data_IF_332022142489
#
_entry.id   IF_332022142489
#
_cell.length_a   1.000
_cell.length_b   1.000
_cell.length_c   1.000
_cell.angle_alpha   90.00
_cell.angle_beta   90.00
_cell.angle_gamma   90.00
#
_symmetry.space_group_name_H-M   'P 1'
#
loop_
_entity.id
_entity.type
_entity.pdbx_description
1 polymer ?
#
# COMPACT_ATOMS: atom_id res chain seq x y z
N UNK A 1 8.72 -4.56 -29.12
CA UNK A 1 9.06 -5.76 -28.01
C UNK A 1 9.81 -6.68 -29.88
N UNK A 2 10.61 -7.00 -29.55
CA UNK A 2 11.45 -7.58 -30.82
C UNK A 2 10.88 -8.94 -30.35
N UNK A 3 11.63 -10.09 -31.34
CA UNK A 3 11.34 -11.79 -31.08
C UNK A 3 11.89 -12.49 -29.80
N UNK A 4 12.79 -11.58 -29.25
CA UNK A 4 13.48 -12.09 -28.51
C UNK A 4 13.52 -11.10 -26.93
N UNK A 5 12.04 -10.69 -27.22
CA UNK A 5 11.17 -9.85 -26.01
C UNK A 5 11.95 -8.99 -25.28
N UNK A 6 12.99 -8.33 -26.08
CA UNK A 6 13.86 -7.08 -25.61
C UNK A 6 12.70 -5.67 -25.71
N UNK A 7 12.85 -4.72 -25.16
CA UNK A 7 12.24 -3.39 -25.55
C UNK A 7 13.11 -2.45 -25.49
N UNK A 8 13.09 -1.33 -26.57
CA UNK A 8 14.35 0.02 -26.55
C UNK A 8 14.02 1.02 -26.20
N UNK A 9 14.89 1.92 -26.15
CA UNK A 9 13.98 3.31 -25.62
C UNK A 9 13.96 3.85 -26.46
N UNK A 10 12.70 4.71 -26.98
CA UNK A 10 11.53 5.03 -27.25
C UNK A 10 12.10 6.80 -27.27
N UNK A 11 12.73 8.19 -28.77
CA UNK A 11 12.04 8.64 -27.95
C UNK A 11 10.82 9.74 -28.79
N UNK A 12 10.12 9.93 -27.87
CA UNK A 12 8.67 10.40 -28.29
C UNK A 12 8.60 11.16 -28.93
N UNK A 13 9.12 11.77 -29.34
CA UNK A 13 9.37 13.40 -30.37
C UNK A 13 9.56 12.84 -31.67
N UNK A 14 10.73 12.11 -31.98
CA UNK A 14 11.34 11.61 -33.29
C UNK A 14 10.46 10.65 -33.31
N UNK A 15 10.06 9.62 -32.49
CA UNK A 15 9.75 8.29 -32.63
C UNK A 15 10.87 7.00 -33.02
N UNK A 16 12.13 7.17 -33.13
CA UNK A 16 13.19 6.63 -32.98
C UNK A 16 13.77 5.84 -31.68
N UNK A 17 14.45 4.68 -31.74
CA UNK A 17 14.76 4.12 -30.90
C UNK A 17 16.41 4.69 -30.64
N UNK A 18 16.70 4.76 -29.05
CA UNK A 18 17.71 5.30 -28.97
C UNK A 18 19.15 3.90 -29.03
N UNK A 19 20.51 4.23 -29.51
CA UNK A 19 21.28 3.06 -30.45
C UNK A 19 22.16 3.96 -30.46
N UNK A 20 23.52 3.00 -31.17
CA UNK A 20 24.81 3.47 -31.72
C UNK A 20 24.82 3.77 -33.31
N UNK A 21 25.27 5.03 -33.47
CA UNK A 21 25.89 4.80 -34.74
C UNK A 21 27.17 4.19 -35.15
N UNK A 22 27.78 4.29 -36.54
CA UNK A 22 29.06 3.33 -36.78
C UNK A 22 30.52 3.90 -36.18
N UNK A 23 30.07 4.87 -34.97
CA UNK A 23 31.30 5.74 -34.76
C UNK A 23 31.02 5.39 -32.61
N UNK A 24 29.88 3.89 -32.18
CA UNK A 24 29.97 4.65 -31.45
C UNK A 24 29.32 5.41 -30.51
N UNK A 25 29.06 6.42 -31.15
CA UNK A 25 27.88 7.83 -30.70
C UNK A 25 26.60 6.96 -30.38
N UNK A 26 26.11 7.43 -28.78
CA UNK A 26 24.15 7.34 -28.32
C UNK A 26 23.96 8.57 -29.48
N UNK A 27 22.53 7.81 -30.56
CA UNK A 27 21.97 8.76 -31.31
C UNK A 27 20.56 7.92 -31.14
N UNK A 28 19.50 9.02 -31.69
CA UNK A 28 17.98 8.33 -31.80
C UNK A 28 18.10 8.00 -33.59
N UNK A 29 18.08 6.77 -34.20
CA UNK A 29 18.15 7.11 -35.56
C UNK A 29 17.53 6.04 -36.09
N UNK A 30 17.11 4.92 -35.59
CA UNK A 30 16.40 3.75 -36.07
C UNK A 30 15.16 3.71 -35.72
N UNK A 31 14.17 3.46 -36.49
CA UNK A 31 12.67 2.80 -36.40
C UNK A 31 12.11 1.63 -35.67
N UNK A 32 13.36 0.71 -35.43
CA UNK A 32 13.14 -0.70 -35.73
C UNK A 32 13.91 -1.14 -34.06
N UNK A 33 14.07 -1.91 -33.40
CA UNK A 33 14.96 -2.60 -32.14
C UNK A 33 15.71 -3.82 -33.05
N UNK A 34 16.51 -3.26 -33.37
CA UNK A 34 17.64 -4.55 -33.85
C UNK A 34 18.70 -4.75 -33.05
N UNK A 35 19.81 -4.96 -33.29
CA UNK A 35 21.01 -5.74 -32.88
C UNK A 35 22.00 -4.50 -31.98
N UNK A 36 21.58 -3.38 -31.94
CA UNK A 36 23.14 -2.49 -31.96
C UNK A 36 22.64 -1.07 -30.81
N UNK A 37 21.47 -1.43 -30.78
CA UNK A 37 20.54 -0.95 -29.23
C UNK A 37 21.44 -0.69 -27.97
N UNK A 38 22.14 0.36 -27.49
CA UNK A 38 23.04 0.39 -26.66
C UNK A 38 22.13 -0.05 -25.16
N UNK A 39 20.66 -0.02 -25.23
CA UNK A 39 20.32 -0.12 -23.79
C UNK A 39 19.04 -0.88 -24.23
N UNK A 40 18.39 -1.46 -23.49
CA UNK A 40 17.55 -2.48 -23.94
C UNK A 40 16.92 -3.39 -22.25
N UNK A 41 15.40 -3.38 -22.46
CA UNK A 41 15.25 -3.78 -21.11
C UNK A 41 14.80 -5.53 -21.24
N UNK A 42 15.16 -6.28 -20.88
CA UNK A 42 14.43 -8.05 -20.67
C UNK A 42 13.47 -8.11 -19.64
N UNK A 43 12.88 -8.13 -20.24
CA UNK A 43 11.29 -8.93 -19.16
C UNK A 43 11.94 -10.00 -18.35
N UNK A 44 12.02 -9.87 -17.18
CA UNK A 44 11.89 -11.00 -16.25
C UNK A 44 10.90 -11.98 -15.89
N UNK A 45 11.41 -12.88 -15.93
CA UNK A 45 10.04 -14.55 -15.62
C UNK A 45 9.49 -13.93 -14.30
N UNK A 46 10.28 -13.53 -13.14
CA UNK A 46 9.39 -13.36 -11.83
C UNK A 46 8.55 -12.11 -11.78
N UNK A 47 8.63 -11.20 -12.66
CA UNK A 47 8.03 -9.94 -13.59
C UNK A 47 9.40 -8.63 -13.00
N UNK A 48 9.00 -7.54 -13.60
CA UNK A 48 9.78 -6.56 -13.55
C UNK A 48 11.09 -6.60 -15.01
N UNK A 49 11.92 -5.78 -15.19
CA UNK A 49 12.73 -5.57 -16.11
C UNK A 49 14.03 -5.27 -15.95
N UNK A 50 14.63 -6.17 -16.33
CA UNK A 50 16.74 -5.97 -15.97
C UNK A 50 17.07 -4.48 -17.16
N UNK A 51 17.69 -3.79 -16.61
CA UNK A 51 18.24 -2.79 -17.78
C UNK A 51 19.71 -3.72 -18.54
N UNK A 52 19.88 -3.70 -19.85
CA UNK A 52 20.69 -4.63 -20.46
C UNK A 52 21.63 -3.49 -21.54
N UNK A 53 22.89 -3.69 -21.28
CA UNK A 53 23.79 -2.65 -22.63
C UNK A 53 24.56 -4.04 -23.01
N UNK A 54 24.55 -3.51 -24.70
CA UNK A 54 25.93 -4.13 -25.41
C UNK A 54 26.92 -4.06 -25.02
N UNK A 55 28.26 -4.82 -25.28
CA UNK A 55 29.43 -4.67 -24.25
C UNK A 55 30.04 -4.08 -25.97
N UNK A 56 31.03 -3.06 -26.07
CA UNK A 56 31.83 -2.61 -27.25
C UNK A 56 32.50 -4.07 -28.22
N UNK A 57 33.54 -4.57 -27.08
CA UNK A 57 33.89 -6.01 -27.41
C UNK A 57 33.27 -7.46 -28.08
N UNK A 58 32.32 -7.25 -27.98
CA UNK A 58 31.01 -8.10 -28.09
C UNK A 58 30.10 -8.12 -29.17
N UNK A 59 29.78 -8.20 -30.27
CA UNK A 59 28.88 -7.95 -30.88
C UNK A 59 27.77 -9.12 -30.51
N UNK A 60 26.24 -8.66 -30.17
CA UNK A 60 25.29 -9.05 -30.00
C UNK A 60 25.34 -9.93 -28.51
N UNK A 61 26.15 -9.76 -27.95
CA UNK A 61 25.96 -10.35 -26.44
C UNK A 61 25.66 -8.90 -25.72
N UNK A 62 24.54 -9.36 -24.26
CA UNK A 62 23.98 -8.04 -23.59
C UNK A 62 24.56 -8.49 -22.17
N UNK A 63 24.88 -7.60 -21.63
CA UNK A 63 25.40 -7.80 -20.40
C UNK A 63 24.28 -6.96 -19.14
N UNK A 64 23.99 -7.15 -18.06
CA UNK A 64 23.35 -6.42 -17.29
C UNK A 64 24.36 -5.38 -16.74
N UNK A 65 23.04 -4.02 -16.26
CA UNK A 65 23.94 -2.79 -16.13
C UNK A 65 23.74 -2.99 -14.56
N UNK A 66 25.03 -2.80 -13.93
CA UNK A 66 24.84 -2.90 -12.43
C UNK A 66 25.66 -1.86 -11.66
N UNK A 67 25.48 -0.88 -10.42
CA UNK A 67 25.87 -0.37 -9.99
C UNK A 67 27.57 -1.23 -9.27
N UNK A 68 28.00 0.29 -9.20
CA UNK A 68 29.92 -0.06 -8.87
C UNK A 68 30.02 -0.64 -7.40
N UNK A 69 28.88 -0.05 -6.68
CA UNK A 69 28.98 -0.57 -5.27
C UNK A 69 27.63 0.18 -4.90
N UNK A 70 27.47 -0.45 -3.17
CA UNK A 70 25.84 -0.13 -3.21
C UNK A 70 25.74 1.35 -3.00
N UNK A 71 26.64 2.03 -2.51
CA UNK A 71 26.90 3.92 -2.10
C UNK A 71 27.39 4.62 -3.37
N UNK A 72 28.02 4.19 -4.52
CA UNK A 72 27.97 4.43 -5.72
C UNK A 72 26.83 4.79 -6.36
N UNK A 73 27.08 6.06 -6.80
CA UNK A 73 26.21 6.27 -7.53
C UNK A 73 26.73 5.87 -9.71
N UNK A 74 27.70 5.71 -9.73
CA UNK A 74 28.37 5.11 -10.83
C UNK A 74 27.60 3.49 -10.92
N UNK A 75 27.53 3.55 -12.22
CA UNK A 75 27.18 1.90 -12.90
C UNK A 75 28.46 1.52 -13.97
N UNK A 76 28.53 0.37 -14.04
CA UNK A 76 29.31 -0.57 -14.78
C UNK A 76 28.46 -1.69 -15.55
N UNK A 77 29.30 -1.93 -16.32
CA UNK A 77 29.01 -2.99 -16.92
C UNK A 77 29.40 -4.71 -15.97
N UNK A 78 27.83 -5.38 -15.73
CA UNK A 78 28.41 -6.03 -14.67
C UNK A 78 28.09 -7.58 -14.67
N UNK A 79 28.68 -8.50 -13.87
CA UNK A 79 28.13 -9.94 -14.07
C UNK A 79 26.80 -10.05 -13.05
N UNK A 80 26.18 -11.25 -13.07
CA UNK A 80 24.68 -11.31 -13.19
C UNK A 80 23.94 -11.10 -11.50
N UNK A 81 25.32 -11.26 -10.65
CA UNK A 81 24.93 -10.73 -9.32
C UNK A 81 23.88 -9.36 -8.57
N UNK A 82 24.17 -8.47 -9.30
CA UNK A 82 23.84 -7.23 -8.86
C UNK A 82 23.10 -6.33 -9.97
N UNK A 83 21.65 -7.03 -10.04
CA UNK A 83 21.37 -6.45 -11.26
C UNK A 83 21.05 -4.79 -10.93
N UNK A 84 20.98 -4.28 -11.92
CA UNK A 84 20.10 -2.48 -11.79
C UNK A 84 19.22 -2.89 -13.10
N UNK A 85 17.90 -2.41 -12.40
CA UNK A 85 16.43 -2.90 -13.56
C UNK A 85 14.93 -2.30 -12.20
N UNK A 86 14.40 -2.74 -13.12
CA UNK A 86 13.05 -2.40 -12.85
C UNK A 86 12.06 -3.59 -11.99
N UNK A 87 13.07 -3.98 -10.73
CA UNK A 87 12.27 -5.25 -10.49
C UNK A 87 10.52 -4.90 -9.51
N UNK A 88 10.16 -6.68 -9.76
CA UNK A 88 9.20 -6.31 -9.57
C UNK A 88 9.29 -6.86 -7.99
N UNK A 89 8.64 -6.10 -7.01
CA UNK A 89 9.04 -6.34 -5.50
C UNK A 89 8.50 -7.75 -4.89
N UNK A 90 9.35 -8.32 -4.53
CA UNK A 90 9.37 -9.61 -4.35
C UNK A 90 8.39 -10.17 -3.17
N UNK A 91 8.03 -8.72 -2.72
CA UNK A 91 6.79 -8.97 -1.25
C UNK A 91 5.83 -8.03 -1.64
N UNK A 92 4.88 -8.59 -0.82
CA UNK A 92 3.44 -7.70 -0.93
C UNK A 92 3.99 -5.84 -1.28
N UNK A 93 3.34 -5.20 -1.76
CA UNK A 93 3.34 -3.62 -2.38
C UNK A 93 2.85 -2.80 -0.67
N UNK A 94 2.00 -3.64 -0.28
CA UNK A 94 1.78 -3.45 1.58
C UNK A 94 2.38 -4.13 2.50
N UNK A 95 3.30 -3.84 2.66
CA UNK A 95 4.02 -4.15 3.59
C UNK A 95 3.64 -4.78 5.24
N UNK A 96 3.68 -6.34 5.86
CA UNK A 96 3.40 -5.77 7.20
C UNK A 96 1.54 -5.36 7.44
N UNK A 97 0.95 -6.40 5.90
CA UNK A 97 -0.50 -6.41 6.48
C UNK A 97 -0.86 -7.45 6.75
N UNK A 98 -2.00 -6.77 7.66
CA UNK A 98 -2.69 -8.26 8.75
C UNK A 98 -4.23 -7.60 9.05
N UNK A 99 -5.01 -8.71 8.82
CA UNK A 99 -6.24 -8.46 9.24
C UNK A 99 -6.39 -8.16 10.61
N UNK A 100 -7.01 -6.89 11.30
CA UNK A 100 -7.12 -6.90 12.64
C UNK A 100 -8.26 -7.64 12.71
N UNK A 101 -9.59 -7.30 11.78
CA UNK A 101 -10.87 -7.82 12.25
C UNK A 101 -11.04 -8.44 10.69
N UNK A 102 -11.64 -9.67 10.24
CA UNK A 102 -11.48 -10.58 9.25
C UNK A 102 -11.96 -9.61 8.10
N UNK A 103 -11.99 -9.47 7.08
CA UNK A 103 -12.13 -8.79 6.13
C UNK A 103 -13.25 -7.71 5.79
N UNK A 104 -12.82 -6.65 7.21
CA UNK A 104 -13.39 -5.87 7.79
C UNK A 104 -12.29 -4.65 8.19
N UNK A 105 -11.26 -4.79 8.77
CA UNK A 105 -10.26 -3.88 8.98
C UNK A 105 -8.94 -4.57 9.22
N UNK A 106 -8.43 -4.39 8.16
CA UNK A 106 -6.72 -4.24 7.94
C UNK A 106 -5.74 -3.01 8.78
N UNK A 107 -4.57 -3.77 8.66
CA UNK A 107 -3.47 -2.35 9.10
C UNK A 107 -2.34 -2.96 8.07
N UNK A 108 -1.30 -1.98 7.76
CA UNK A 108 -0.19 -1.88 7.17
C UNK A 108 0.55 -0.97 6.45
N UNK A 109 2.19 -1.08 6.53
CA UNK A 109 2.70 -0.43 5.71
C UNK A 109 2.52 0.93 4.91
N UNK A 110 2.46 1.76 4.59
CA UNK A 110 2.26 2.80 3.25
C UNK A 110 2.63 1.63 2.37
N UNK A 111 2.23 2.03 0.90
CA UNK A 111 2.14 1.36 -0.32
C UNK A 111 4.16 1.58 -1.06
N UNK A 112 4.37 0.47 -0.76
CA UNK A 112 6.15 1.04 -1.34
C UNK A 112 6.73 1.93 -0.45
N UNK A 113 6.32 1.20 1.19
CA UNK A 113 7.49 2.60 1.77
C UNK A 113 8.65 1.59 2.30
N UNK A 114 9.50 2.72 2.07
CA UNK A 114 11.20 2.16 2.17
C UNK A 114 11.73 3.42 3.35
N UNK A 115 11.43 3.77 3.56
CA UNK A 115 11.82 4.51 4.85
C UNK A 115 11.39 6.18 5.05
N UNK A 116 10.47 6.71 4.58
CA UNK A 116 9.71 8.12 4.10
C UNK A 116 7.96 7.55 3.93
N UNK A 117 7.56 9.14 4.57
CA UNK A 117 6.02 9.00 4.33
C UNK A 117 5.98 9.09 2.52
N UNK A 118 6.72 10.17 2.18
CA UNK A 118 6.82 10.39 0.49
C UNK A 118 7.34 9.17 -0.22
N UNK A 119 7.03 8.18 0.27
CA UNK A 119 7.48 6.63 -0.76
C UNK A 119 6.11 6.02 -0.93
N UNK A 120 5.25 6.34 -0.42
CA UNK A 120 4.08 6.01 -0.53
C UNK A 120 3.85 6.09 -2.21
N UNK A 121 3.21 5.29 -3.38
CA UNK A 121 2.67 5.08 -4.30
C UNK A 121 1.55 4.42 -4.46
N UNK A 122 0.33 4.83 -5.41
CA UNK A 122 -0.64 4.14 -6.08
C UNK A 122 -0.65 3.80 -7.55
N UNK A 123 -0.33 2.64 -7.65
CA UNK A 123 -0.41 2.19 -9.24
C UNK A 123 -1.06 0.87 -9.40
N UNK A 124 -1.22 0.31 -10.70
CA UNK A 124 -2.06 -0.71 -10.53
C UNK A 124 -1.71 -2.12 -10.03
N UNK A 125 -0.22 -2.72 -9.35
CA UNK A 125 -0.12 -3.60 -8.63
C UNK A 125 -0.77 -3.03 -7.42
N UNK A 126 -0.74 -2.14 -6.86
CA UNK A 126 -1.38 -1.79 -5.57
C UNK A 126 -2.41 -1.56 -5.68
N UNK A 127 -3.74 -1.45 -6.55
CA UNK A 127 -5.08 -1.95 -6.76
C UNK A 127 -4.94 -2.79 -6.66
N UNK A 128 -4.64 -3.91 -7.46
CA UNK A 128 -5.03 -5.01 -7.60
C UNK A 128 -4.77 -6.12 -6.15
N UNK A 129 -3.44 -5.89 -5.66
CA UNK A 129 -3.37 -5.74 -4.15
C UNK A 129 -4.68 -5.62 -3.65
N UNK A 130 -5.36 -4.59 -3.15
CA UNK A 130 -6.66 -3.98 -2.59
C UNK A 130 -7.75 -4.69 -3.01
N UNK A 131 -7.95 -4.38 -4.10
CA UNK A 131 -9.01 -5.24 -5.04
C UNK A 131 -9.01 -6.85 -4.64
N UNK A 132 -7.90 -7.56 -4.74
CA UNK A 132 -7.81 -8.87 -4.42
C UNK A 132 -7.64 -9.21 -2.82
N UNK A 133 -7.82 -8.08 -1.92
CA UNK A 133 -8.04 -8.19 -0.41
C UNK A 133 -9.64 -8.20 -0.46
N UNK A 134 -10.43 -7.59 -1.62
CA UNK A 134 -12.00 -6.91 -0.92
C UNK A 134 -11.63 -5.47 -0.09
N UNK A 135 -10.62 -5.27 -0.02
CA UNK A 135 -10.33 -3.42 0.47
C UNK A 135 -11.69 -2.76 -0.19
N UNK A 136 -12.11 -1.66 0.16
CA UNK A 136 -13.07 -0.69 -0.19
C UNK A 136 -12.80 0.54 0.53
N UNK A 137 -12.06 0.98 1.48
CA UNK A 137 -11.51 2.05 1.87
C UNK A 137 -10.07 2.02 2.29
N UNK A 138 -9.33 3.51 2.14
CA UNK A 138 -8.29 3.43 2.91
C UNK A 138 -8.15 4.56 3.83
N UNK A 139 -7.61 4.77 4.98
CA UNK A 139 -7.35 5.80 5.95
C UNK A 139 -5.96 5.61 6.11
N UNK A 140 -5.15 6.57 5.37
CA UNK A 140 -3.96 7.07 5.59
C UNK A 140 -3.25 8.28 6.91
N UNK A 141 -2.36 8.38 7.46
CA UNK A 141 -1.76 8.65 8.37
C UNK A 141 -0.94 9.09 8.29
N UNK A 142 -0.31 8.98 7.21
CA UNK A 142 1.28 10.02 6.37
C UNK A 142 1.34 11.36 6.48
N UNK A 143 2.33 11.79 6.69
CA UNK A 143 2.37 13.43 6.87
C UNK A 143 1.90 14.21 5.20
N UNK A 144 2.17 13.32 4.49
CA UNK A 144 1.88 13.74 2.86
C UNK A 144 0.55 12.59 2.32
N UNK A 145 -0.21 13.75 1.75
CA UNK A 145 -1.52 13.07 0.49
C UNK A 145 -0.65 12.07 -0.37
N UNK A 146 -1.44 11.52 -0.98
CA UNK A 146 -1.57 10.80 -2.51
C UNK A 146 -1.82 12.22 -3.27
N UNK A 147 -1.27 12.23 -4.24
CA UNK A 147 -1.75 12.61 -5.25
C UNK A 147 -3.22 12.56 -5.75
N UNK A 148 -3.54 13.41 -6.56
CA UNK A 148 -5.20 14.04 -7.11
C UNK A 148 -5.12 12.49 -8.29
N UNK A 149 -3.96 12.78 -9.14
CA UNK A 149 -3.90 11.47 -10.08
C UNK A 149 -3.97 9.76 -9.77
N UNK A 150 -3.41 9.80 -8.10
CA UNK A 150 -3.29 8.42 -7.40
C UNK A 150 -4.83 8.51 -6.55
N UNK A 151 -5.43 9.49 -6.14
CA UNK A 151 -6.90 9.05 -5.52
C UNK A 151 -7.79 8.78 -6.75
N UNK A 152 -7.69 9.44 -7.73
CA UNK A 152 -8.75 9.40 -9.15
C UNK A 152 -8.51 7.68 -9.35
N UNK A 153 -7.29 7.37 -9.51
CA UNK A 153 -7.19 6.00 -9.73
C UNK A 153 -7.57 4.61 -8.48
N UNK A 154 -7.49 5.05 -7.45
CA UNK A 154 -8.40 4.18 -6.37
C UNK A 154 -9.97 4.70 -6.50
N UNK A 155 -10.53 5.76 -6.80
CA UNK A 155 -11.75 6.19 -7.11
C UNK A 155 -12.52 5.53 -8.40
N UNK A 156 -11.54 4.99 -9.39
CA UNK A 156 -11.91 4.15 -10.57
C UNK A 156 -11.61 2.63 -10.38
N UNK A 157 -11.27 2.63 -9.14
CA UNK A 157 -11.55 0.97 -8.54
C UNK A 157 -12.61 1.03 -7.60
N UNK A 158 -13.26 1.56 -7.21
CA UNK A 158 -13.97 1.68 -6.07
C UNK A 158 -13.78 2.16 -5.26
N UNK A 159 -12.56 2.58 -4.74
CA UNK A 159 -11.96 2.67 -3.23
C UNK A 159 -11.77 3.74 -2.87
N UNK A 160 -12.61 4.51 -1.59
CA UNK A 160 -12.64 5.16 -1.06
C UNK A 160 -11.35 5.52 -0.39
N UNK A 161 -10.56 7.14 -0.48
CA UNK A 161 -9.41 7.23 0.35
C UNK A 161 -9.79 8.56 1.02
N UNK A 162 -9.71 8.09 2.43
CA UNK A 162 -9.39 9.61 3.67
C UNK A 162 -7.48 9.56 4.29
N UNK A 163 -7.80 10.96 3.97
CA UNK A 163 -6.32 11.43 4.49
C UNK A 163 -6.72 11.93 6.01
N UNK A 164 -5.92 11.49 6.67
CA UNK A 164 -5.75 12.42 7.97
C UNK A 164 -4.32 12.68 8.43
N UNK A 165 -4.07 13.74 7.98
CA UNK A 165 -2.48 14.32 8.53
C UNK A 165 -2.41 13.93 10.17
N UNK A 166 -1.49 13.46 10.07
CA UNK A 166 -0.75 13.38 11.54
C UNK A 166 0.54 13.59 11.39
N UNK A 167 1.43 14.72 11.94
CA UNK A 167 2.63 14.85 12.45
C UNK A 167 3.45 13.80 12.85
N UNK A 168 4.88 13.35 12.62
CA UNK A 168 5.36 12.62 12.84
C UNK A 168 6.05 12.40 14.36
N UNK A 169 5.53 11.07 14.98
CA UNK A 169 5.81 11.21 15.75
C UNK A 169 4.94 12.11 17.57
N UNK A 170 3.60 12.08 17.05
CA UNK A 170 3.04 13.11 17.55
C UNK A 170 1.17 12.07 17.91
N UNK A 171 0.80 11.82 18.77
CA UNK A 171 -0.35 11.20 19.12
C UNK A 171 -1.28 11.83 18.12
N UNK A 172 -2.33 11.34 17.34
CA UNK A 172 -3.29 12.21 17.40
C UNK A 172 -4.31 12.26 18.26
N UNK A 173 -4.79 13.60 18.27
CA UNK A 173 -5.31 14.47 18.75
C UNK A 173 -7.22 13.84 18.43
N UNK A 174 -7.73 14.20 19.45
CA UNK A 174 -9.32 14.15 19.72
C UNK A 174 -10.33 13.77 17.93
N UNK A 175 -10.13 15.68 17.47
CA UNK A 175 -10.50 15.53 16.34
C UNK A 175 -10.04 14.70 15.49
N UNK A 176 -8.93 14.19 15.26
CA UNK A 176 -8.09 13.17 14.37
C UNK A 176 -8.91 12.07 14.38
N UNK A 177 -8.63 11.59 16.14
CA UNK A 177 -9.72 10.33 16.38
C UNK A 177 -11.24 9.91 15.81
N UNK A 178 -11.95 11.40 16.14
CA UNK A 178 -13.37 11.41 15.47
C UNK A 178 -12.84 10.94 13.91
N UNK A 179 -12.26 11.76 13.24
CA UNK A 179 -11.69 11.87 11.39
C UNK A 179 -11.92 10.63 11.17
N UNK A 180 -10.81 9.70 12.05
CA UNK A 180 -10.28 8.24 11.62
C UNK A 180 -12.11 7.27 11.73
N UNK A 181 -12.87 7.80 13.04
CA UNK A 181 -13.66 7.08 13.49
C UNK A 181 -15.03 6.96 11.68
N UNK A 182 -15.22 8.65 11.66
CA UNK A 182 -15.96 9.35 10.26
C UNK A 182 -15.74 8.19 9.24
N UNK A 183 -14.63 8.11 8.85
CA UNK A 183 -13.95 7.57 7.55
C UNK A 183 -13.89 6.33 7.64
N UNK A 184 -14.35 5.70 8.78
CA UNK A 184 -14.42 3.86 9.17
C UNK A 184 -15.87 3.71 9.36
N UNK A 185 -16.86 4.00 9.92
CA UNK A 185 -17.69 4.13 10.59
C UNK A 185 -18.91 3.25 9.60
N UNK A 186 -19.44 3.64 8.36
CA UNK A 186 -19.78 3.69 7.20
C UNK A 186 -19.11 2.75 5.93
N UNK A 187 -17.71 3.08 5.61
CA UNK A 187 -17.25 2.36 4.56
C UNK A 187 -17.05 0.74 4.78
N UNK A 188 -16.87 0.24 3.62
CA UNK A 188 -16.34 -1.81 3.29
C UNK A 188 -15.14 -1.78 4.46
N UNK A 189 -14.67 -3.04 3.51
CA UNK A 189 -13.40 -3.28 4.08
C UNK A 189 -12.44 -2.02 4.09
N UNK A 190 -11.68 -1.87 5.22
CA UNK A 190 -10.77 -0.97 5.18
C UNK A 190 -9.39 -0.89 5.37
N UNK A 191 -8.48 -1.05 5.14
CA UNK A 191 -6.95 -0.53 5.50
C UNK A 191 -6.57 0.43 5.88
N UNK A 192 -5.77 0.42 7.31
CA UNK A 192 -5.40 1.39 7.49
C UNK A 192 -3.63 1.59 7.39
N UNK A 193 -3.51 2.97 7.40
CA UNK A 193 -1.80 2.78 7.51
C UNK A 193 -1.34 4.11 7.67
N UNK A 194 0.13 3.71 8.01
CA UNK A 194 1.25 4.77 7.79
C UNK A 194 2.50 4.43 7.13
N UNK A 195 3.40 5.27 7.49
CA UNK A 195 4.91 4.55 6.49
C UNK A 195 5.23 3.72 6.90
N UNK A 196 5.55 3.48 8.16
CA UNK A 196 6.20 2.00 8.52
C UNK A 196 5.25 0.99 9.00
N UNK A 197 3.61 1.41 9.29
CA UNK A 197 2.62 0.47 9.80
C UNK A 197 2.64 0.50 11.07
N UNK A 198 3.21 1.21 11.96
CA UNK A 198 3.02 0.99 13.60
C UNK A 198 2.91 2.12 13.87
N UNK A 199 2.62 2.39 15.66
CA UNK A 199 2.80 3.85 16.11
C UNK A 199 1.03 4.71 15.61
N UNK A 200 1.31 5.57 14.64
CA UNK A 200 0.05 6.06 14.46
C UNK A 200 -0.79 5.23 13.59
N UNK A 201 -0.11 3.84 13.07
CA UNK A 201 -1.52 2.83 12.28
C UNK A 201 -2.14 2.28 13.56
N UNK A 202 -1.13 1.86 15.05
CA UNK A 202 -1.86 1.04 16.02
C UNK A 202 -2.78 1.88 17.17
N UNK A 203 -2.29 3.19 16.95
CA UNK A 203 -3.38 4.48 17.17
C UNK A 203 -5.07 4.37 17.02
N UNK A 204 -4.52 4.64 15.18
CA UNK A 204 -6.11 4.24 14.57
C UNK A 204 -6.71 3.22 14.91
N UNK A 205 -6.20 2.05 14.56
CA UNK A 205 -6.63 0.93 14.82
C UNK A 205 -7.60 0.71 16.45
N UNK A 206 -6.40 0.77 17.33
CA UNK A 206 -6.84 1.02 18.67
C UNK A 206 -8.40 1.90 18.63
N UNK A 207 -8.47 3.20 18.55
CA UNK A 207 -9.75 3.92 18.56
C UNK A 207 -10.03 3.74 17.69
N UNK A 208 -10.30 2.62 16.75
CA UNK A 208 -11.63 2.29 15.62
C UNK A 208 -12.44 1.46 16.59
N UNK A 209 -11.27 0.33 17.34
CA UNK A 209 -11.91 -1.07 18.33
C UNK A 209 -12.85 -0.21 19.47
N UNK A 210 -12.15 0.95 20.02
CA UNK A 210 -12.25 1.91 21.27
C UNK A 210 -14.22 2.20 20.50
N UNK A 211 -14.17 2.64 19.37
CA UNK A 211 -15.42 3.45 19.23
C UNK A 211 -16.40 2.38 18.86
N UNK A 212 -15.74 1.31 18.62
CA UNK A 212 -16.83 -0.23 17.94
C UNK A 212 -17.03 -0.77 19.77
N UNK A 213 -16.96 -0.23 20.72
CA UNK A 213 -16.93 -0.54 22.05
C UNK A 213 -16.27 -1.79 22.88
N UNK A 214 -15.26 -2.05 21.93
CA UNK A 214 -13.93 -2.79 22.72
C UNK A 214 -13.88 -2.23 24.37
N UNK A 215 -13.38 -2.74 24.84
CA UNK A 215 -12.82 -2.50 25.81
C UNK A 215 -11.07 -3.27 26.20
N UNK A 216 -10.40 -1.97 25.81
CA UNK A 216 -8.85 -2.53 25.69
C UNK A 216 -7.59 -1.88 26.43
N UNK A 217 -6.76 -3.18 26.88
CA UNK A 217 -5.88 -2.39 27.94
C UNK A 217 -4.47 -2.07 26.77
N UNK A 218 -3.88 -1.88 28.14
CA UNK A 218 -2.15 -1.72 27.54
C UNK A 218 -1.72 -2.43 26.39
N UNK A 219 -1.93 -3.86 26.95
CA UNK A 219 -1.75 -5.26 26.38
C UNK A 219 -2.18 -5.51 24.95
N UNK A 220 -3.15 -4.69 24.42
CA UNK A 220 -3.74 -4.78 23.35
C UNK A 220 -3.90 -3.47 22.45
N UNK A 221 -3.61 -2.50 22.92
CA UNK A 221 -2.54 -1.65 22.81
C UNK A 221 -1.16 -1.77 21.79
N UNK A 222 -0.30 -2.48 22.29
CA UNK A 222 0.64 -2.54 22.01
C UNK A 222 0.80 -3.98 21.20
N UNK A 223 -0.22 -4.93 21.11
CA UNK A 223 -0.69 -6.02 20.16
C UNK A 223 -1.37 -5.21 18.66
N UNK A 224 -1.67 -4.31 19.03
CA UNK A 224 -1.90 -3.04 17.75
C UNK A 224 -1.08 -2.42 17.21
N UNK A 225 0.30 -2.47 18.14
CA UNK A 225 1.63 -2.00 17.61
C UNK A 225 1.52 -0.26 18.08
N UNK A 226 1.27 0.24 19.25
CA UNK A 226 1.29 0.84 19.94
C UNK A 226 2.76 1.63 20.38
N UNK A 227 3.24 2.59 20.29
CA UNK A 227 4.83 2.22 20.09
C UNK A 227 5.09 3.78 21.54
N UNK A 228 4.79 4.21 22.10
CA UNK A 228 5.54 5.27 22.88
C UNK A 228 3.95 5.37 23.94
N UNK A 229 4.68 5.93 25.47
CA UNK A 229 3.74 6.18 26.46
C UNK A 229 2.68 7.54 25.85
N UNK A 230 3.25 8.50 25.49
CA UNK A 230 2.25 9.79 24.79
C UNK A 230 1.07 8.91 23.72
N UNK A 231 1.18 7.58 23.19
CA UNK A 231 0.16 7.14 22.26
C UNK A 231 -0.65 6.63 23.25
N UNK A 232 -0.13 6.01 24.52
CA UNK A 232 -1.15 5.10 25.02
C UNK A 232 -2.09 5.90 25.73
N UNK A 233 -1.21 7.26 26.53
CA UNK A 233 -2.32 7.84 27.25
C UNK A 233 -3.43 8.52 26.35
N UNK A 234 -3.11 8.68 25.36
CA UNK A 234 -3.88 9.80 24.17
C UNK A 234 -5.39 8.78 24.04
N UNK A 235 -4.94 7.24 24.20
CA UNK A 235 -5.93 6.28 23.78
C UNK A 235 -6.95 6.23 25.27
N UNK A 236 -5.75 5.88 26.31
CA UNK A 236 -6.92 5.93 27.47
C UNK A 236 -7.67 7.16 27.80
N UNK A 237 -7.16 8.54 27.21
CA UNK A 237 -7.70 9.35 27.43
C UNK A 237 -9.18 9.45 26.55
N UNK A 238 -8.86 8.79 25.04
CA UNK A 238 -10.22 8.39 24.08
C UNK A 238 -11.08 7.51 24.24
N UNK A 239 -10.72 6.49 25.63
CA UNK A 239 -10.74 5.13 26.13
C UNK A 239 -12.21 5.92 27.18
N UNK A 240 -11.90 6.96 28.58
CA UNK A 240 -12.71 7.58 29.44
C UNK A 240 -13.61 8.37 29.02
N UNK A 241 -13.25 9.04 27.52
CA UNK A 241 -13.94 9.90 27.27
C UNK A 241 -15.07 9.01 26.58
N UNK A 242 -15.26 8.00 25.94
CA UNK A 242 -16.38 7.28 24.89
C UNK A 242 -17.09 6.23 26.08
N UNK A 243 -16.64 5.93 27.57
CA UNK A 243 -16.84 4.73 28.59
C UNK A 243 -17.40 5.47 29.62
N UNK A 244 -16.36 6.54 30.06
CA UNK A 244 -17.26 7.54 30.69
C UNK A 244 -18.06 8.06 31.02
N UNK A 245 -18.87 8.60 29.66
CA UNK A 245 -20.42 9.20 29.40
C UNK A 245 -21.26 8.42 29.89
N UNK A 246 -21.01 6.92 30.26
CA UNK A 246 -21.89 6.14 30.37
C UNK A 246 -22.65 6.20 32.20
N UNK A 247 -21.33 7.08 33.11
CA UNK A 247 -21.79 6.65 34.63
C UNK A 247 -22.07 7.97 35.33
N UNK A 248 -22.28 9.24 34.59
CA UNK A 248 -22.83 10.21 34.97
C UNK A 248 -23.04 11.47 34.49
N UNK A 249 -24.60 11.20 34.33
CA UNK A 249 -25.45 13.17 34.02
C UNK A 249 -26.48 12.00 33.10
N UNK A 250 -27.91 12.01 33.63
CA UNK A 250 -29.66 12.33 33.21
C UNK A 250 -29.32 13.67 32.25
N UNK A 251 -29.18 14.13 31.08
CA UNK A 251 -29.74 14.93 30.04
C UNK A 251 -28.58 15.60 29.29
N UNK A 252 -27.75 14.81 28.74
CA UNK A 252 -27.32 15.14 27.27
C UNK A 252 -27.16 13.79 26.18
N UNK A 253 -28.21 14.18 25.24
CA UNK A 253 -27.81 13.20 24.12
C UNK A 253 -27.00 12.74 23.47
N UNK A 254 -26.67 11.33 23.82
CA UNK A 254 -25.17 10.65 23.31
C UNK A 254 -25.19 11.43 21.57
N UNK A 255 -24.11 11.31 20.92
CA UNK A 255 -23.88 11.70 19.80
C UNK A 255 -24.49 10.27 18.95
N UNK A 256 -25.27 10.30 18.05
CA UNK A 256 -26.09 9.17 17.39
C UNK A 256 -25.17 7.84 16.99
N UNK A 257 -24.05 7.71 17.44
CA UNK A 257 -23.35 6.49 17.20
C UNK A 257 -23.66 5.16 18.07
N UNK A 258 -23.93 5.80 19.16
CA UNK A 258 -24.44 4.86 20.80
C UNK A 258 -25.73 3.98 20.41
N UNK A 259 -26.33 4.09 19.57
CA UNK A 259 -27.21 3.47 19.04
C UNK A 259 -27.11 1.85 19.06
N UNK A 260 -26.68 1.05 19.66
CA UNK A 260 -26.70 -0.64 19.20
C UNK A 260 -27.95 -1.22 19.19
N UNK A 261 -28.03 -1.72 17.30
CA UNK A 261 -29.10 -2.47 16.78
C UNK A 261 -28.61 -3.76 16.64
N UNK A 262 -29.36 -4.78 17.78
CA UNK A 262 -28.47 -6.12 17.64
C UNK A 262 -29.59 -6.72 16.63
N UNK A 263 -28.24 -7.20 15.44
CA UNK A 263 -29.13 -8.09 14.02
C UNK A 263 -29.51 -9.40 14.68
N UNK A 264 -30.70 -9.20 14.53
CA UNK A 264 -31.57 -10.79 14.80
C UNK A 264 -30.85 -11.90 13.97
N UNK A 265 -30.39 -12.90 14.95
CA UNK A 265 -29.80 -14.21 14.16
C UNK A 265 -31.26 -14.85 13.67
N UNK A 266 -31.39 -15.74 12.67
CA UNK A 266 -32.14 -16.62 12.31
C UNK A 266 -32.18 -16.86 10.91
N UNK A 267 -31.74 -18.04 10.07
CA UNK A 267 -32.50 -19.51 10.65
C UNK A 267 -31.81 -20.52 10.86
N UNK A 268 -31.69 -21.41 11.81
CA UNK A 268 -31.96 -22.78 11.74
C UNK A 268 -31.89 -23.47 10.67
N UNK A 269 -31.50 -24.29 9.84
CA UNK A 269 -32.07 -25.16 9.26
C UNK A 269 -31.92 -26.48 9.80
N UNK A 270 -32.91 -27.06 10.60
CA UNK A 270 -33.16 -28.24 10.97
C UNK A 270 -33.83 -29.15 10.11
N UNK A 271 -33.14 -30.76 9.88
CA UNK A 271 -33.64 -31.32 8.96
C UNK A 271 -35.17 -32.16 9.12
N UNK A 272 -35.92 -33.25 8.43
CA UNK A 272 -36.56 -33.82 8.44
C UNK A 272 -37.42 -33.66 7.13
N UNK A 273 -37.89 -35.04 6.68
CA UNK A 273 -37.60 -36.18 6.85
C UNK A 273 -37.97 -36.78 5.20
N UNK A 274 -37.70 -37.97 5.40
CA UNK A 274 -37.61 -38.84 3.69
C UNK A 274 -39.12 -39.34 3.87
N UNK A 275 -40.02 -39.49 2.31
CA UNK A 275 -41.20 -40.03 2.64
C UNK A 275 -40.51 -40.70 0.93
N UNK A 276 -41.04 -42.02 0.99
CA UNK A 276 -41.46 -43.10 -0.50
C UNK A 276 -43.00 -42.82 -0.09
N UNK A 277 -43.27 -43.27 -1.32
CA UNK A 277 -44.16 -44.17 -2.08
C UNK A 277 -44.48 -43.43 -3.25
N UNK A 278 -44.21 -44.71 -3.96
CA UNK A 278 -45.27 -45.05 -5.32
C UNK A 278 -44.26 -45.12 -7.01
#
# INVERSE_FOLDING_TARGET
MNSNNRFGMRNGASGRLLGRNGHDELVCITTELLSYEWLTFRKLSAGGFLLMVESTGTIGKLYPIQRTDSNSPYLNIGEASNQFGLHKLTGSVFRRFEWVVPNRLARSSAPYYEGDDSDQGINETSIEFLVSRGIKNIISLNSIELSPRERDRLCAADISYSHVRSLEFTAPRQKQFDQIWKAYEKAGATIVYCGYGDGRTGMAISAIQLFEGRTLGDLDYRANGVQCPSQLAALNDLSERIHGQSDGLLNMQPPSYTAWHPRKGGDRMRGDEIVEER
#
